data_IF_263620575190
#
_entry.id   IF_263620575190
#
_cell.length_a   1.000
_cell.length_b   1.000
_cell.length_c   1.000
_cell.angle_alpha   90.00
_cell.angle_beta   90.00
_cell.angle_gamma   90.00
#
_symmetry.space_group_name_H-M   'P 1'
#
loop_
_entity.id
_entity.type
_entity.pdbx_description
1 polymer ?
#
# COMPACT_ATOMS: atom_id res chain seq x y z
N UNK A 1 -31.66 -32.12 1.50
CA UNK A 1 -31.19 -30.94 2.38
C UNK A 1 -29.63 -30.41 2.26
N UNK A 2 -29.58 -30.73 0.70
CA UNK A 2 -28.28 -30.65 0.43
C UNK A 2 -27.59 -29.81 -0.64
N UNK A 3 -28.56 -28.99 -1.55
CA UNK A 3 -28.53 -27.60 -2.02
C UNK A 3 -28.42 -26.48 -1.30
N UNK A 4 -28.94 -26.74 0.38
CA UNK A 4 -28.94 -25.39 0.66
C UNK A 4 -27.44 -25.07 1.60
N UNK A 5 -26.67 -26.76 1.90
CA UNK A 5 -25.69 -26.90 2.40
C UNK A 5 -24.58 -26.18 1.16
N UNK A 6 -24.31 -27.13 0.26
CA UNK A 6 -23.65 -26.32 -1.09
C UNK A 6 -23.97 -24.97 -1.72
N UNK A 7 -24.82 -24.10 -1.60
CA UNK A 7 -25.27 -23.10 -1.83
C UNK A 7 -24.37 -22.13 -0.45
N UNK A 8 -24.62 -22.52 0.61
CA UNK A 8 -23.49 -21.75 1.93
C UNK A 8 -22.11 -22.08 1.39
N UNK A 9 -21.94 -23.55 1.39
CA UNK A 9 -20.12 -23.50 1.45
C UNK A 9 -19.74 -22.54 0.14
N UNK A 10 -20.65 -22.64 -0.98
CA UNK A 10 -19.67 -21.79 -2.25
C UNK A 10 -19.79 -20.19 -1.90
N UNK A 11 -21.05 -19.60 -1.07
CA UNK A 11 -21.19 -18.48 -0.92
C UNK A 11 -19.77 -17.98 0.57
N UNK A 12 -19.57 -19.23 1.21
CA UNK A 12 -18.57 -18.49 2.44
C UNK A 12 -17.34 -19.00 1.73
N UNK A 13 -17.46 -19.61 0.65
CA UNK A 13 -15.57 -19.73 -0.30
C UNK A 13 -15.60 -18.17 -0.97
N UNK A 14 -16.55 -18.01 -1.79
CA UNK A 14 -16.82 -16.66 -2.68
C UNK A 14 -16.53 -15.41 -1.68
N UNK A 15 -17.11 -15.02 -0.42
CA UNK A 15 -16.34 -14.15 0.18
C UNK A 15 -15.68 -14.46 1.14
N UNK A 16 -14.90 -15.53 1.27
CA UNK A 16 -13.26 -15.99 2.04
C UNK A 16 -12.27 -15.11 1.36
N UNK A 17 -12.57 -15.95 -0.18
CA UNK A 17 -11.25 -15.25 -1.06
C UNK A 17 -11.92 -13.67 -1.94
N UNK A 18 -12.95 -13.14 -1.40
CA UNK A 18 -13.09 -11.51 -1.80
C UNK A 18 -12.66 -10.97 -0.66
N UNK A 19 -12.48 -11.18 0.93
CA UNK A 19 -11.72 -10.68 1.70
C UNK A 19 -9.99 -10.67 2.02
N UNK A 20 -9.77 -11.87 1.06
CA UNK A 20 -8.35 -12.35 1.58
C UNK A 20 -7.75 -10.97 -0.07
N UNK A 21 -8.12 -11.05 -1.20
CA UNK A 21 -8.00 -10.22 -2.09
C UNK A 21 -8.16 -8.45 -1.92
N UNK A 22 -8.62 -8.58 -0.73
CA UNK A 22 -9.09 -7.08 -0.03
C UNK A 22 -7.80 -6.52 0.65
N UNK A 23 -7.04 -7.71 1.00
CA UNK A 23 -5.72 -7.39 1.88
C UNK A 23 -4.68 -7.10 0.66
N UNK A 24 -4.59 -6.17 0.08
CA UNK A 24 -3.61 -5.72 -0.99
C UNK A 24 -3.39 -4.31 -0.16
N UNK A 25 -2.12 -4.91 0.25
CA UNK A 25 -1.13 -4.46 0.97
C UNK A 25 -0.29 -3.52 0.36
N UNK A 26 -1.51 -2.64 -0.72
CA UNK A 26 -0.72 -1.92 -1.45
C UNK A 26 -0.54 -0.21 -0.73
N UNK A 27 0.05 -0.49 0.70
CA UNK A 27 0.33 1.01 1.46
C UNK A 27 1.59 1.24 0.70
N UNK A 28 1.44 2.44 0.07
CA UNK A 28 2.60 3.32 0.17
C UNK A 28 3.00 4.70 1.04
N UNK A 29 4.40 4.92 0.70
CA UNK A 29 4.85 6.25 1.94
C UNK A 29 6.01 6.94 1.54
N UNK A 30 5.69 7.72 1.61
CA UNK A 30 6.79 8.79 1.64
C UNK A 30 8.00 9.05 2.18
N UNK A 31 9.57 9.15 1.99
CA UNK A 31 10.76 9.45 2.65
C UNK A 31 11.12 10.48 1.51
N UNK A 32 11.44 11.47 2.67
CA UNK A 32 12.04 12.80 2.31
C UNK A 32 13.67 12.59 3.00
N UNK A 33 14.84 12.81 1.94
CA UNK A 33 16.03 13.09 2.55
C UNK A 33 16.58 14.31 2.13
N UNK A 34 16.81 15.53 3.14
CA UNK A 34 17.00 15.18 4.53
C UNK A 34 15.44 15.46 5.24
N UNK A 35 15.44 15.18 6.13
CA UNK A 35 14.01 14.97 6.81
C UNK A 35 13.71 16.59 7.59
N UNK A 36 14.76 17.80 7.26
CA UNK A 36 14.22 18.54 7.99
C UNK A 36 15.23 19.46 7.15
N UNK A 37 14.92 20.88 7.27
CA UNK A 37 16.33 21.57 6.12
C UNK A 37 15.97 23.13 7.48
N UNK A 38 17.21 23.80 7.94
CA UNK A 38 16.90 25.34 8.17
C UNK A 38 17.98 25.83 7.00
N UNK A 39 17.14 27.11 6.68
CA UNK A 39 17.36 27.73 5.88
C UNK A 39 17.56 29.03 5.83
N UNK A 40 18.51 30.34 5.23
CA UNK A 40 18.10 31.54 5.10
C UNK A 40 17.68 31.82 4.17
N UNK A 41 18.24 33.37 4.14
CA UNK A 41 17.59 34.14 2.69
C UNK A 41 18.65 33.66 1.66
N UNK A 42 18.16 33.31 0.98
CA UNK A 42 19.71 33.00 -0.73
C UNK A 42 20.14 31.19 -0.39
N UNK A 43 19.47 31.21 0.06
CA UNK A 43 19.92 29.53 0.51
C UNK A 43 19.01 28.83 -0.40
N UNK A 44 19.23 27.78 -0.95
CA UNK A 44 18.94 26.56 -1.66
C UNK A 44 18.77 25.17 -0.95
N UNK A 45 18.25 24.56 -0.79
CA UNK A 45 18.62 23.02 -0.78
C UNK A 45 18.11 22.25 -1.79
N UNK A 46 18.48 20.59 -2.10
CA UNK A 46 17.98 19.67 -2.51
C UNK A 46 17.34 19.05 -1.89
N UNK A 47 16.27 18.52 -1.75
CA UNK A 47 15.43 16.96 -1.29
C UNK A 47 15.22 16.02 -1.90
N UNK A 48 15.36 15.06 -2.01
CA UNK A 48 15.15 13.93 -2.58
C UNK A 48 13.91 12.76 -1.55
N UNK A 49 13.10 12.80 -2.66
CA UNK A 49 11.69 12.51 -1.95
C UNK A 49 11.86 10.66 -3.00
N UNK A 50 11.51 10.06 -2.41
CA UNK A 50 11.37 8.67 -2.70
C UNK A 50 9.85 7.93 -1.59
N UNK A 51 9.35 7.30 -2.77
CA UNK A 51 8.12 6.37 -2.73
C UNK A 51 8.33 5.02 -2.69
N UNK A 52 8.02 4.60 -1.08
CA UNK A 52 8.14 3.02 -0.85
C UNK A 52 7.03 2.35 -0.11
N UNK A 53 6.60 1.28 -1.07
CA UNK A 53 5.29 0.29 -0.64
C UNK A 53 5.79 -0.09 1.52
N UNK A 54 5.29 -0.62 1.91
CA UNK A 54 4.81 -0.82 3.05
C UNK A 54 6.13 -1.64 3.58
N UNK A 55 6.67 -2.74 2.49
CA UNK A 55 7.80 -3.76 3.39
C UNK A 55 8.99 -2.91 2.97
N UNK A 56 8.79 -1.56 2.62
CA UNK A 56 10.15 -0.82 2.69
C UNK A 56 11.25 -0.96 1.25
N UNK A 57 10.25 -1.98 0.47
CA UNK A 57 10.92 -2.11 -0.92
C UNK A 57 10.42 -0.20 -1.65
N UNK A 58 11.41 -0.33 -2.72
CA UNK A 58 11.00 1.12 -3.84
C UNK A 58 9.76 0.47 -4.79
N UNK A 59 9.00 1.37 -4.46
CA UNK A 59 7.40 0.97 -4.84
C UNK A 59 8.05 0.95 -6.80
N UNK A 60 7.22 0.32 -7.22
CA UNK A 60 7.84 0.14 -8.90
C UNK A 60 6.01 1.02 -9.76
N UNK A 61 5.91 2.10 -8.78
CA UNK A 61 5.01 3.22 -9.05
C UNK A 61 5.81 4.26 -10.28
N UNK A 62 4.93 3.80 -11.51
CA UNK A 62 5.89 4.89 -12.72
C UNK A 62 4.81 6.70 -12.77
N UNK A 63 4.35 6.70 -11.44
CA UNK A 63 4.12 8.41 -11.13
C UNK A 63 5.39 9.69 -11.92
#
# INVERSE_FOLDING_TARGET
>A
MDRFRLVFTCTALLLGSITLQAQDDDSLYFQFEPDSLDLAIGDSANVKITLFSEDGSLSNNQF
#
